data_IF_930895368016
#
_entry.id   IF_930895368016
#
_cell.length_a   1.000
_cell.length_b   1.000
_cell.length_c   1.000
_cell.angle_alpha   90.00
_cell.angle_beta   90.00
_cell.angle_gamma   90.00
#
_symmetry.space_group_name_H-M   'P 1'
#
loop_
_entity.id
_entity.type
_entity.pdbx_description
1 polymer ?
#
# COMPACT_ATOMS: atom_id res chain seq x y z
N UNK A 1 -2.01 31.12 1.47
CA UNK A 1 -1.94 30.14 -0.10
C UNK A 1 -2.31 29.06 1.34
N UNK A 2 -3.46 28.24 1.48
CA UNK A 2 -3.41 27.69 2.47
C UNK A 2 -3.38 25.74 1.62
N UNK A 3 -2.34 25.63 1.69
CA UNK A 3 -1.98 24.28 1.40
C UNK A 3 -3.16 23.25 2.28
N UNK A 4 -4.29 22.81 1.13
CA UNK A 4 -4.94 21.43 1.62
C UNK A 4 -4.14 20.74 1.10
N UNK A 5 -3.97 20.33 2.63
CA UNK A 5 -2.84 18.55 2.89
C UNK A 5 -4.24 17.70 2.93
N UNK A 6 -4.52 17.03 1.40
CA UNK A 6 -5.27 15.92 1.27
C UNK A 6 -4.45 14.89 1.78
N UNK A 7 -5.47 14.73 2.99
CA UNK A 7 -4.94 13.40 3.76
C UNK A 7 -5.47 11.75 2.62
N UNK A 8 -3.97 11.75 2.64
CA UNK A 8 -4.17 10.18 1.62
C UNK A 8 -5.18 9.47 2.27
N UNK A 9 -5.66 8.69 2.13
CA UNK A 9 -6.57 7.60 2.79
C UNK A 9 -5.51 6.47 3.40
N UNK A 10 -5.42 6.47 4.33
CA UNK A 10 -4.77 5.14 5.52
C UNK A 10 -4.48 3.72 4.80
N UNK A 11 -3.60 3.39 4.03
CA UNK A 11 -3.51 1.63 3.84
C UNK A 11 -2.84 0.85 4.36
N UNK A 12 -3.61 -0.35 4.40
CA UNK A 12 -2.45 -1.24 5.29
C UNK A 12 -2.23 -2.76 4.25
N UNK A 13 -0.82 -2.68 4.43
CA UNK A 13 -0.03 -4.18 3.86
C UNK A 13 -1.17 -5.26 4.00
N UNK A 14 -1.98 -5.90 3.08
CA UNK A 14 -1.95 -6.85 3.16
C UNK A 14 -1.53 -8.68 3.54
N UNK A 15 0.42 -8.27 3.74
CA UNK A 15 1.24 -9.22 3.87
C UNK A 15 1.50 -9.28 4.88
N UNK A 16 1.92 -7.78 5.58
CA UNK A 16 2.62 -7.75 7.02
C UNK A 16 1.60 -7.06 8.01
N UNK A 17 0.87 -6.42 7.82
CA UNK A 17 0.36 -5.17 8.21
C UNK A 17 0.34 -3.59 8.47
N UNK A 18 1.89 -3.61 7.86
CA UNK A 18 2.15 -2.13 8.07
C UNK A 18 1.31 -1.19 7.12
N UNK A 19 0.94 -0.05 7.93
CA UNK A 19 0.29 0.93 7.56
C UNK A 19 0.96 2.03 6.61
N UNK A 20 0.38 2.85 5.89
CA UNK A 20 0.70 3.96 4.75
C UNK A 20 1.57 5.08 5.43
N UNK A 21 1.19 4.89 6.74
CA UNK A 21 2.08 6.27 7.60
C UNK A 21 3.23 6.01 7.81
N UNK A 22 3.50 4.36 7.83
CA UNK A 22 4.87 4.15 8.06
C UNK A 22 5.79 3.57 6.89
N UNK A 23 5.37 3.18 5.53
CA UNK A 23 6.06 3.11 4.63
C UNK A 23 4.96 2.93 3.53
N UNK A 24 5.50 3.54 1.73
CA UNK A 24 4.41 3.69 0.84
C UNK A 24 3.73 2.29 0.71
N UNK A 25 2.42 2.62 0.88
CA UNK A 25 1.78 0.66 0.12
C UNK A 25 1.09 1.13 -0.86
N UNK A 26 0.92 0.29 -1.98
CA UNK A 26 0.48 0.04 -3.43
C UNK A 26 -0.75 -0.95 -3.33
N UNK A 27 -2.01 0.06 -4.09
CA UNK A 27 -2.95 -0.94 -4.66
C UNK A 27 -2.88 -2.06 -6.27
N UNK A 28 -2.86 -2.75 -5.89
CA UNK A 28 -2.77 -3.85 -6.74
C UNK A 28 -4.30 -4.91 -7.39
N UNK A 29 -4.42 -5.27 -8.18
CA UNK A 29 -5.41 -6.11 -8.55
C UNK A 29 -4.77 -7.22 -9.12
N UNK A 30 -5.32 -8.63 -8.42
CA UNK A 30 -4.84 -9.73 -8.67
C UNK A 30 -6.02 -10.91 -8.90
N UNK A 31 -6.55 -11.84 -9.75
CA UNK A 31 -7.69 -12.40 -9.96
C UNK A 31 -8.96 -11.95 -9.62
N UNK A 32 -9.07 -10.45 -10.20
CA UNK A 32 -10.50 -9.39 -9.82
C UNK A 32 -10.30 -9.35 -8.61
N UNK A 33 -8.93 -9.38 -7.44
CA UNK A 33 -9.69 -8.75 -6.42
C UNK A 33 -8.34 -7.88 -6.25
N UNK A 34 -9.00 -6.46 -5.51
CA UNK A 34 -8.02 -5.07 -4.99
C UNK A 34 -7.54 -5.89 -3.91
N UNK A 35 -6.16 -5.79 -3.73
CA UNK A 35 -5.12 -6.25 -2.66
C UNK A 35 -4.07 -5.01 -2.64
N UNK A 36 -3.81 -4.23 -1.33
CA UNK A 36 -2.88 -3.57 -0.76
C UNK A 36 -1.68 -4.52 -0.33
N UNK A 37 -0.49 -3.70 -0.84
CA UNK A 37 1.22 -4.05 -0.53
C UNK A 37 2.09 -3.49 -0.22
N UNK A 38 2.92 -3.37 0.83
CA UNK A 38 4.17 -2.40 1.07
C UNK A 38 5.62 -2.54 -0.03
N UNK A 39 5.82 -1.40 -0.64
CA UNK A 39 7.16 -1.79 -1.03
C UNK A 39 8.40 -2.72 -0.50
N UNK A 40 8.40 -3.30 1.01
CA UNK A 40 9.13 -4.34 1.25
C UNK A 40 8.71 -5.65 1.20
N UNK A 41 7.47 -5.70 0.84
CA UNK A 41 6.66 -7.21 1.00
C UNK A 41 6.41 -7.21 -0.89
N UNK A 42 6.44 -6.26 -1.24
CA UNK A 42 6.33 -5.98 -3.16
C UNK A 42 7.52 -7.00 -3.71
N UNK A 43 8.40 -7.09 -3.16
CA UNK A 43 9.58 -7.75 -4.05
C UNK A 43 9.13 -9.76 -4.04
N UNK A 44 8.94 -9.96 -2.48
CA UNK A 44 8.24 -11.07 -2.70
C UNK A 44 7.34 -11.69 -3.71
N UNK A 45 6.15 -10.97 -3.45
CA UNK A 45 5.24 -11.49 -4.78
C UNK A 45 5.45 -11.30 -6.17
N UNK A 46 6.50 -10.20 -6.66
CA UNK A 46 6.62 -10.67 -8.03
C UNK A 46 8.31 -11.69 -8.23
N UNK A 47 8.98 -11.78 -6.95
CA UNK A 47 10.00 -13.15 -7.37
C UNK A 47 10.19 -14.21 -6.75
N UNK A 48 9.24 -14.57 -6.37
CA UNK A 48 8.40 -15.40 -5.90
C UNK A 48 9.18 -16.28 -5.30
#
# INVERSE_FOLDING_TARGET
>A
MAEEKKEAPELECSHCGTTSELTPVLKYVYQGEEKTVCVRCLPTLIHG
#
